data_IF_746316752697
#
_entry.id   IF_746316752697
#
_cell.length_a   1.000
_cell.length_b   1.000
_cell.length_c   1.000
_cell.angle_alpha   90.00
_cell.angle_beta   90.00
_cell.angle_gamma   90.00
#
_symmetry.space_group_name_H-M   'P 1'
#
loop_
_entity.id
_entity.type
_entity.pdbx_description
1 polymer ?
2 non-polymer ?
3 non-polymer ?
4 water ?
#
# COMPACT_ATOMS: atom_id res chain seq x y z
N UNK A 3 4.34 10.74 21.11
CA UNK A 3 3.61 11.84 20.51
C UNK A 3 3.07 11.52 19.08
N UNK A 4 3.80 10.87 18.13
CA UNK A 4 3.21 10.65 16.78
C UNK A 4 1.91 9.86 16.78
N UNK A 5 1.92 8.64 17.34
CA UNK A 5 0.77 7.75 17.42
C UNK A 5 -0.39 8.37 18.21
N UNK A 6 -0.08 9.00 19.37
CA UNK A 6 -1.04 9.67 20.26
C UNK A 6 -1.76 10.79 19.51
N UNK A 7 -1.00 11.57 18.71
CA UNK A 7 -1.51 12.66 17.89
C UNK A 7 -2.38 12.12 16.77
N UNK A 8 -1.92 11.05 16.12
CA UNK A 8 -2.61 10.40 15.00
C UNK A 8 -3.95 9.86 15.48
N UNK A 9 -4.01 9.25 16.64
CA UNK A 9 -5.25 8.72 17.19
C UNK A 9 -6.23 9.81 17.67
N UNK A 10 -5.68 10.92 18.20
CA UNK A 10 -6.46 12.07 18.63
C UNK A 10 -7.16 12.70 17.43
N UNK A 11 -6.43 12.86 16.30
CA UNK A 11 -6.97 13.40 15.04
C UNK A 11 -8.02 12.43 14.44
N UNK A 12 -7.84 11.10 14.62
CA UNK A 12 -8.82 10.11 14.17
C UNK A 12 -10.16 10.39 14.83
N UNK A 13 -10.17 10.62 16.16
CA UNK A 13 -11.38 10.92 16.93
C UNK A 13 -12.04 12.17 16.38
N UNK A 14 -11.22 13.20 16.04
CA UNK A 14 -11.66 14.47 15.48
C UNK A 14 -12.33 14.29 14.10
N UNK A 15 -11.66 13.55 13.19
CA UNK A 15 -12.17 13.24 11.84
C UNK A 15 -13.48 12.44 11.96
N UNK A 16 -13.47 11.37 12.79
CA UNK A 16 -14.65 10.53 13.01
C UNK A 16 -15.85 11.36 13.49
N UNK A 17 -15.65 12.20 14.52
CA UNK A 17 -16.73 13.03 15.03
C UNK A 17 -17.25 14.03 13.99
N UNK A 18 -16.35 14.60 13.17
CA UNK A 18 -16.75 15.51 12.09
C UNK A 18 -17.63 14.77 11.07
N UNK A 19 -17.15 13.62 10.59
CA UNK A 19 -17.86 12.82 9.58
C UNK A 19 -19.20 12.36 10.07
N UNK A 20 -19.27 11.87 11.32
CA UNK A 20 -20.50 11.37 11.90
C UNK A 20 -21.48 12.49 12.24
N UNK A 21 -20.98 13.65 12.74
CA UNK A 21 -21.86 14.80 13.02
C UNK A 21 -22.42 15.35 11.71
N UNK A 22 -21.60 15.41 10.64
CA UNK A 22 -22.02 15.85 9.31
C UNK A 22 -23.19 14.98 8.82
N UNK A 23 -23.08 13.63 8.93
CA UNK A 23 -24.15 12.69 8.54
C UNK A 23 -25.44 12.95 9.32
N UNK A 24 -25.33 13.09 10.64
CA UNK A 24 -26.46 13.39 11.53
C UNK A 24 -27.11 14.76 11.20
N UNK A 25 -26.29 15.82 11.06
CA UNK A 25 -26.78 17.21 10.87
C UNK A 25 -27.17 17.60 9.45
N UNK A 26 -26.38 17.17 8.46
CA UNK A 26 -26.55 17.51 7.05
C UNK A 26 -27.09 16.38 6.18
N UNK A 27 -26.98 15.12 6.59
CA UNK A 27 -27.43 14.04 5.72
C UNK A 27 -28.63 13.29 6.25
N UNK A 28 -29.27 13.82 7.30
CA UNK A 28 -30.49 13.25 7.85
C UNK A 28 -30.34 11.86 8.49
N UNK A 29 -29.13 11.48 8.94
CA UNK A 29 -28.90 10.14 9.49
C UNK A 29 -29.41 9.93 10.89
N UNK A 30 -30.09 8.80 11.09
CA UNK A 30 -30.63 8.37 12.36
C UNK A 30 -29.50 7.79 13.24
N UNK A 31 -29.60 7.94 14.59
CA UNK A 31 -28.55 7.41 15.49
C UNK A 31 -28.11 5.95 15.28
N UNK A 32 -29.06 5.02 15.02
CA UNK A 32 -28.74 3.60 14.81
C UNK A 32 -27.76 3.42 13.68
N UNK A 33 -27.97 4.13 12.54
CA UNK A 33 -27.05 4.13 11.38
C UNK A 33 -25.75 4.86 11.69
N UNK A 34 -25.79 5.97 12.47
CA UNK A 34 -24.55 6.69 12.87
C UNK A 34 -23.65 5.76 13.67
N UNK A 35 -24.23 5.07 14.68
CA UNK A 35 -23.47 4.11 15.51
C UNK A 35 -22.93 2.94 14.69
N UNK A 36 -23.71 2.47 13.69
CA UNK A 36 -23.31 1.40 12.78
C UNK A 36 -22.10 1.85 11.97
N UNK A 37 -22.11 3.10 11.49
CA UNK A 37 -20.99 3.65 10.73
C UNK A 37 -19.76 3.92 11.59
N UNK A 38 -19.95 4.27 12.87
CA UNK A 38 -18.85 4.46 13.84
C UNK A 38 -18.13 3.11 14.02
N UNK A 39 -18.90 2.03 14.28
CA UNK A 39 -18.36 0.68 14.41
C UNK A 39 -17.64 0.23 13.12
N UNK A 40 -18.26 0.42 11.93
CA UNK A 40 -17.70 0.02 10.63
C UNK A 40 -16.39 0.73 10.38
N UNK A 41 -16.34 2.05 10.63
CA UNK A 41 -15.15 2.87 10.47
C UNK A 41 -14.01 2.36 11.40
N UNK A 42 -14.34 2.05 12.66
CA UNK A 42 -13.38 1.51 13.63
C UNK A 42 -12.87 0.14 13.18
N UNK A 43 -13.76 -0.77 12.70
CA UNK A 43 -13.44 -2.12 12.22
C UNK A 43 -12.51 -2.10 11.04
N UNK A 44 -12.79 -1.23 10.07
CA UNK A 44 -12.02 -1.15 8.82
C UNK A 44 -10.78 -0.26 8.89
N UNK A 45 -10.81 0.82 9.67
CA UNK A 45 -9.70 1.79 9.68
C UNK A 45 -8.67 1.61 10.79
N UNK A 46 -9.06 0.97 11.90
CA UNK A 46 -8.19 0.74 13.04
C UNK A 46 -7.73 -0.71 13.19
N UNK A 47 -6.62 -0.90 13.89
CA UNK A 47 -6.08 -2.23 14.16
C UNK A 47 -4.77 -2.60 13.50
N UNK A 48 -4.44 -1.89 12.41
CA UNK A 48 -3.20 -2.09 11.67
C UNK A 48 -1.99 -1.42 12.28
N UNK A 49 -0.91 -1.29 11.51
CA UNK A 49 0.32 -0.67 12.02
C UNK A 49 0.39 0.84 11.72
N UNK A 50 -0.47 1.34 10.81
CA UNK A 50 -0.54 2.74 10.38
C UNK A 50 0.77 3.24 9.73
N UNK A 51 1.52 2.33 9.08
CA UNK A 51 2.78 2.70 8.45
C UNK A 51 2.63 3.79 7.40
N UNK A 52 1.56 3.75 6.58
CA UNK A 52 1.31 4.77 5.55
C UNK A 52 0.98 6.13 6.20
N UNK A 53 0.08 6.13 7.17
CA UNK A 53 -0.38 7.31 7.89
C UNK A 53 0.71 7.96 8.72
N UNK A 54 1.46 7.15 9.48
CA UNK A 54 2.56 7.66 10.30
C UNK A 54 3.71 8.22 9.44
N UNK A 55 3.93 7.67 8.20
CA UNK A 55 4.95 8.18 7.28
C UNK A 55 4.70 9.66 6.96
N UNK A 56 3.41 10.05 6.78
CA UNK A 56 3.03 11.44 6.49
C UNK A 56 3.48 12.35 7.63
N UNK A 57 3.19 11.95 8.89
CA UNK A 57 3.59 12.69 10.11
C UNK A 57 5.12 12.86 10.18
N UNK A 58 5.89 11.74 10.02
CA UNK A 58 7.36 11.69 10.04
C UNK A 58 8.01 12.58 8.98
N UNK A 59 7.43 12.65 7.78
CA UNK A 59 7.95 13.49 6.69
C UNK A 59 7.75 14.97 7.06
N UNK A 60 6.53 15.37 7.50
CA UNK A 60 6.18 16.74 7.87
C UNK A 60 7.06 17.32 9.00
N UNK A 61 7.33 16.53 10.05
CA UNK A 61 8.10 16.94 11.21
C UNK A 61 9.58 17.24 10.85
N UNK A 62 10.12 16.46 9.89
CA UNK A 62 11.47 16.59 9.39
C UNK A 62 11.60 17.88 8.56
N UNK A 63 10.56 18.20 7.79
CA UNK A 63 10.53 19.35 6.90
C UNK A 63 10.20 20.69 7.57
N UNK A 64 9.63 20.67 8.79
CA UNK A 64 9.34 21.93 9.48
C UNK A 64 10.42 22.26 10.52
N UNK A 65 11.11 21.24 11.06
CA UNK A 65 12.22 21.42 11.99
C UNK A 65 13.48 21.82 11.21
N UNK A 66 13.59 21.29 9.98
CA UNK A 66 14.76 21.47 9.11
C UNK A 66 14.36 22.09 7.76
N UNK A 76 8.39 29.45 15.10
CA UNK A 76 6.94 29.67 15.12
C UNK A 76 6.11 28.39 15.32
N UNK A 77 5.17 28.46 16.27
CA UNK A 77 4.27 27.37 16.62
C UNK A 77 2.96 27.32 15.89
N UNK A 78 2.56 28.43 15.21
CA UNK A 78 1.28 28.52 14.45
C UNK A 78 1.32 27.68 13.15
N UNK A 79 2.46 27.72 12.43
CA UNK A 79 2.69 26.95 11.20
C UNK A 79 2.91 25.49 11.55
N UNK A 80 3.69 25.21 12.62
CA UNK A 80 4.01 23.85 13.09
C UNK A 80 2.75 23.05 13.43
N UNK A 81 1.92 23.57 14.37
CA UNK A 81 0.68 22.93 14.83
C UNK A 81 -0.24 22.57 13.66
N UNK A 82 -0.34 23.50 12.68
CA UNK A 82 -1.14 23.38 11.46
C UNK A 82 -0.57 22.28 10.56
N UNK A 83 0.74 22.32 10.26
CA UNK A 83 1.41 21.32 9.41
C UNK A 83 1.27 19.92 9.97
N UNK A 84 1.52 19.72 11.30
CA UNK A 84 1.37 18.42 11.96
C UNK A 84 -0.07 17.91 11.94
N UNK A 85 -1.07 18.81 12.12
CA UNK A 85 -2.50 18.43 12.08
C UNK A 85 -2.86 17.99 10.65
N UNK A 86 -2.42 18.77 9.64
CA UNK A 86 -2.60 18.50 8.21
C UNK A 86 -1.97 17.18 7.83
N UNK A 87 -0.78 16.86 8.40
CA UNK A 87 -0.07 15.60 8.17
C UNK A 87 -0.93 14.42 8.67
N UNK A 88 -1.59 14.59 9.82
CA UNK A 88 -2.48 13.59 10.43
C UNK A 88 -3.74 13.35 9.60
N UNK A 89 -4.34 14.41 9.02
CA UNK A 89 -5.54 14.30 8.18
C UNK A 89 -5.17 13.54 6.89
N UNK A 90 -4.00 13.88 6.29
CA UNK A 90 -3.47 13.25 5.09
C UNK A 90 -3.18 11.77 5.36
N UNK A 91 -2.58 11.51 6.52
CA UNK A 91 -2.32 10.15 6.99
C UNK A 91 -3.61 9.33 7.12
N UNK A 92 -4.67 9.92 7.66
CA UNK A 92 -5.94 9.20 7.75
C UNK A 92 -6.60 9.04 6.39
N UNK A 93 -6.38 10.00 5.45
CA UNK A 93 -6.85 9.85 4.06
C UNK A 93 -6.28 8.55 3.43
N UNK A 94 -4.95 8.29 3.61
CA UNK A 94 -4.30 7.08 3.08
C UNK A 94 -4.78 5.83 3.82
N UNK A 95 -4.93 5.91 5.16
CA UNK A 95 -5.43 4.77 5.95
C UNK A 95 -6.85 4.38 5.55
N UNK A 96 -7.69 5.38 5.26
CA UNK A 96 -9.08 5.16 4.82
C UNK A 96 -9.08 4.59 3.40
N UNK A 97 -8.16 5.08 2.52
CA UNK A 97 -7.99 4.57 1.15
C UNK A 97 -7.61 3.06 1.20
N UNK A 98 -6.68 2.71 2.11
CA UNK A 98 -6.24 1.34 2.37
C UNK A 98 -7.45 0.51 2.88
N UNK A 99 -8.23 1.07 3.82
CA UNK A 99 -9.42 0.42 4.36
C UNK A 99 -10.40 0.10 3.19
N UNK A 100 -10.61 1.08 2.29
CA UNK A 100 -11.42 0.93 1.08
C UNK A 100 -10.90 -0.24 0.20
N UNK A 101 -9.58 -0.33 -0.08
CA UNK A 101 -9.03 -1.42 -0.88
C UNK A 101 -9.21 -2.77 -0.23
N UNK A 102 -9.00 -2.85 1.09
CA UNK A 102 -9.19 -4.12 1.81
C UNK A 102 -10.62 -4.61 1.74
N UNK A 103 -11.62 -3.69 1.87
CA UNK A 103 -13.05 -4.04 1.75
C UNK A 103 -13.29 -4.59 0.34
N UNK A 104 -12.81 -3.89 -0.71
CA UNK A 104 -12.99 -4.30 -2.10
C UNK A 104 -12.39 -5.69 -2.31
N UNK A 105 -11.20 -5.94 -1.71
CA UNK A 105 -10.53 -7.25 -1.79
C UNK A 105 -11.37 -8.32 -1.09
N UNK A 106 -12.00 -8.00 0.04
CA UNK A 106 -12.86 -8.94 0.76
C UNK A 106 -14.12 -9.36 -0.03
N UNK A 107 -14.65 -8.49 -0.91
CA UNK A 107 -15.79 -8.77 -1.78
C UNK A 107 -15.27 -9.72 -2.89
N UNK A 108 -14.06 -9.43 -3.46
CA UNK A 108 -13.35 -10.20 -4.50
C UNK A 108 -13.04 -11.64 -4.09
N UNK A 109 -12.95 -11.91 -2.75
CA UNK A 109 -12.70 -13.22 -2.13
C UNK A 109 -13.95 -13.68 -1.31
N UNK A 110 -15.12 -13.75 -1.99
CA UNK A 110 -16.41 -14.14 -1.41
C UNK A 110 -17.22 -14.93 -2.43
N UNK A 124 -30.57 -11.80 -2.43
CA UNK A 124 -30.78 -10.53 -1.69
C UNK A 124 -29.83 -10.41 -0.50
N UNK A 125 -28.54 -10.72 -0.71
CA UNK A 125 -27.51 -10.72 0.34
C UNK A 125 -27.14 -9.32 0.84
N UNK A 126 -27.73 -8.91 1.98
CA UNK A 126 -27.51 -7.61 2.62
C UNK A 126 -26.05 -7.47 3.15
N UNK A 127 -25.31 -8.58 3.39
CA UNK A 127 -23.92 -8.44 3.84
C UNK A 127 -23.04 -7.95 2.68
N UNK A 128 -23.27 -8.46 1.45
CA UNK A 128 -22.54 -8.06 0.23
C UNK A 128 -22.93 -6.63 -0.15
N UNK A 129 -24.22 -6.28 0.03
CA UNK A 129 -24.71 -4.94 -0.23
C UNK A 129 -23.99 -3.99 0.70
N UNK A 130 -23.85 -4.38 1.98
CA UNK A 130 -23.23 -3.53 2.99
C UNK A 130 -21.76 -3.38 2.78
N UNK A 131 -21.07 -4.45 2.31
CA UNK A 131 -19.62 -4.41 2.01
C UNK A 131 -19.34 -3.46 0.84
N UNK A 132 -20.14 -3.56 -0.25
CA UNK A 132 -20.04 -2.65 -1.39
C UNK A 132 -20.27 -1.22 -0.86
N UNK A 133 -21.33 -1.00 -0.09
CA UNK A 133 -21.63 0.31 0.48
C UNK A 133 -20.49 0.85 1.31
N UNK A 134 -19.92 0.01 2.20
CA UNK A 134 -18.74 0.33 3.03
C UNK A 134 -17.55 0.78 2.17
N UNK A 135 -17.32 0.10 1.05
CA UNK A 135 -16.22 0.42 0.15
C UNK A 135 -16.37 1.83 -0.41
N UNK A 136 -17.60 2.16 -0.85
CA UNK A 136 -17.96 3.46 -1.40
C UNK A 136 -17.84 4.56 -0.34
N UNK A 137 -18.34 4.32 0.86
CA UNK A 137 -18.26 5.30 1.96
C UNK A 137 -16.83 5.60 2.38
N UNK A 138 -15.99 4.57 2.55
CA UNK A 138 -14.59 4.75 2.96
C UNK A 138 -13.81 5.63 1.96
N UNK A 139 -14.06 5.43 0.66
CA UNK A 139 -13.42 6.25 -0.36
C UNK A 139 -13.99 7.67 -0.34
N UNK A 140 -15.33 7.82 -0.23
CA UNK A 140 -15.97 9.14 -0.15
C UNK A 140 -15.49 9.92 1.04
N UNK A 141 -15.21 9.23 2.16
CA UNK A 141 -14.72 9.85 3.40
C UNK A 141 -13.35 10.50 3.24
N UNK A 142 -12.49 9.96 2.34
CA UNK A 142 -11.18 10.56 2.08
C UNK A 142 -11.40 11.96 1.49
N UNK A 143 -12.37 12.11 0.57
CA UNK A 143 -12.70 13.41 -0.02
C UNK A 143 -13.37 14.32 1.00
N UNK A 144 -14.35 13.80 1.78
CA UNK A 144 -15.07 14.60 2.77
C UNK A 144 -14.15 15.22 3.82
N UNK A 145 -13.22 14.43 4.37
CA UNK A 145 -12.27 14.92 5.38
C UNK A 145 -11.25 15.95 4.78
N UNK A 146 -10.83 15.76 3.51
CA UNK A 146 -9.93 16.68 2.82
C UNK A 146 -10.63 18.04 2.54
N UNK A 147 -11.85 18.00 1.96
CA UNK A 147 -12.66 19.16 1.62
C UNK A 147 -13.00 20.01 2.83
N UNK A 148 -13.11 19.38 4.00
CA UNK A 148 -13.41 20.09 5.23
C UNK A 148 -12.14 20.66 5.89
N UNK A 149 -11.19 19.79 6.30
CA UNK A 149 -9.98 20.15 7.03
C UNK A 149 -9.00 21.05 6.24
N UNK A 150 -8.99 20.93 4.90
CA UNK A 150 -8.13 21.73 4.05
C UNK A 150 -8.91 22.74 3.18
N UNK A 151 -10.18 23.03 3.53
CA UNK A 151 -11.10 23.94 2.83
C UNK A 151 -10.48 25.24 2.29
N UNK A 152 -9.65 25.93 3.10
CA UNK A 152 -9.04 27.17 2.66
C UNK A 152 -7.52 27.05 2.43
N UNK A 153 -6.98 25.81 2.32
CA UNK A 153 -5.56 25.60 2.02
C UNK A 153 -5.36 25.79 0.52
N UNK A 154 -4.27 26.47 0.08
CA UNK A 154 -4.03 26.63 -1.37
C UNK A 154 -3.62 25.31 -2.05
N UNK A 155 -3.19 24.31 -1.24
CA UNK A 155 -2.75 23.01 -1.75
C UNK A 155 -3.90 22.02 -1.98
N UNK A 156 -5.14 22.35 -1.54
CA UNK A 156 -6.28 21.43 -1.66
C UNK A 156 -6.43 20.80 -3.06
N UNK A 157 -6.42 21.62 -4.14
CA UNK A 157 -6.60 21.13 -5.50
C UNK A 157 -5.48 20.16 -5.94
N UNK A 158 -4.22 20.51 -5.68
CA UNK A 158 -3.08 19.67 -6.03
C UNK A 158 -3.12 18.38 -5.24
N UNK A 159 -3.48 18.47 -3.94
CA UNK A 159 -3.57 17.29 -3.07
C UNK A 159 -4.60 16.32 -3.60
N UNK A 160 -5.82 16.82 -3.91
CA UNK A 160 -6.93 16.03 -4.46
C UNK A 160 -6.56 15.36 -5.77
N UNK A 161 -5.90 16.11 -6.69
CA UNK A 161 -5.47 15.61 -7.99
C UNK A 161 -4.42 14.53 -7.88
N UNK A 162 -3.40 14.71 -7.00
CA UNK A 162 -2.33 13.71 -6.81
C UNK A 162 -2.87 12.45 -6.13
N UNK A 163 -3.79 12.63 -5.16
CA UNK A 163 -4.44 11.54 -4.46
C UNK A 163 -5.30 10.71 -5.45
N UNK A 164 -6.11 11.39 -6.30
CA UNK A 164 -7.00 10.75 -7.29
C UNK A 164 -6.23 10.00 -8.34
N UNK A 165 -5.11 10.58 -8.78
CA UNK A 165 -4.22 9.98 -9.77
C UNK A 165 -3.60 8.72 -9.20
N UNK A 166 -3.23 8.74 -7.87
CA UNK A 166 -2.62 7.56 -7.19
C UNK A 166 -3.66 6.45 -6.99
N UNK A 167 -4.89 6.84 -6.68
CA UNK A 167 -6.00 5.90 -6.54
C UNK A 167 -6.27 5.21 -7.89
N UNK A 168 -6.31 5.99 -8.99
CA UNK A 168 -6.50 5.46 -10.34
C UNK A 168 -5.39 4.50 -10.68
N UNK A 169 -4.14 4.88 -10.37
CA UNK A 169 -2.94 4.07 -10.59
C UNK A 169 -3.08 2.71 -9.93
N UNK A 170 -3.57 2.68 -8.67
CA UNK A 170 -3.77 1.45 -7.89
C UNK A 170 -4.80 0.53 -8.57
N UNK A 171 -5.95 1.09 -9.08
CA UNK A 171 -6.98 0.33 -9.80
C UNK A 171 -6.38 -0.27 -11.05
N UNK A 172 -5.55 0.50 -11.77
CA UNK A 172 -4.82 -0.01 -12.94
C UNK A 172 -3.88 -1.15 -12.53
N UNK A 173 -3.21 -1.01 -11.39
CA UNK A 173 -2.32 -2.03 -10.84
C UNK A 173 -3.06 -3.32 -10.52
N UNK A 174 -4.27 -3.17 -10.00
CA UNK A 174 -5.17 -4.27 -9.71
C UNK A 174 -5.56 -5.00 -10.99
N UNK A 175 -5.86 -4.26 -12.09
CA UNK A 175 -6.15 -4.88 -13.39
C UNK A 175 -4.97 -5.72 -13.84
N UNK A 176 -3.74 -5.19 -13.75
CA UNK A 176 -2.52 -5.91 -14.16
C UNK A 176 -2.35 -7.16 -13.32
N UNK A 177 -2.65 -7.08 -12.01
CA UNK A 177 -2.53 -8.18 -11.06
C UNK A 177 -3.48 -9.34 -11.29
N UNK A 178 -4.76 -9.03 -11.30
CA UNK A 178 -5.91 -9.92 -11.46
C UNK A 178 -5.91 -10.63 -12.80
N UNK A 179 -5.37 -9.99 -13.84
CA UNK A 179 -5.34 -10.57 -15.19
C UNK A 179 -3.95 -11.07 -15.60
N UNK A 180 -2.95 -11.06 -14.68
CA UNK A 180 -1.57 -11.52 -14.94
C UNK A 180 -1.44 -12.91 -15.52
N UNK A 181 -2.30 -13.84 -15.07
CA UNK A 181 -2.33 -15.24 -15.48
C UNK A 181 -3.26 -15.49 -16.68
N UNK A 182 -3.79 -14.40 -17.27
CA UNK A 182 -4.67 -14.38 -18.44
C UNK A 182 -4.17 -13.33 -19.48
N UNK A 183 -5.02 -13.06 -20.50
CA UNK A 183 -4.92 -12.05 -21.59
C UNK A 183 -5.80 -12.41 -22.79
N UNK A 184 -5.95 -11.44 -23.73
CA UNK A 184 -6.82 -11.43 -24.91
C UNK A 184 -8.27 -11.46 -24.37
N UNK A 185 -8.48 -10.65 -23.29
CA UNK A 185 -9.68 -10.47 -22.48
C UNK A 185 -10.94 -10.10 -23.31
N UNK A 197 -4.63 -18.62 -18.59
CA UNK A 197 -3.69 -19.66 -18.18
C UNK A 197 -2.23 -19.37 -18.66
N UNK A 198 -2.03 -18.36 -19.56
CA UNK A 198 -0.71 -18.04 -20.14
C UNK A 198 0.32 -17.52 -19.13
N UNK A 199 1.57 -18.06 -19.23
CA UNK A 199 2.70 -17.63 -18.40
C UNK A 199 3.57 -16.61 -19.14
N UNK A 200 3.06 -16.08 -20.27
CA UNK A 200 3.70 -15.05 -21.10
C UNK A 200 4.06 -13.80 -20.28
N UNK A 201 3.14 -13.37 -19.38
CA UNK A 201 3.33 -12.20 -18.54
C UNK A 201 4.09 -12.48 -17.24
N UNK A 202 4.60 -13.72 -17.07
CA UNK A 202 5.38 -14.07 -15.89
C UNK A 202 6.83 -13.70 -16.15
N UNK A 203 7.07 -12.38 -16.13
CA UNK A 203 8.39 -11.79 -16.34
C UNK A 203 8.66 -10.83 -15.22
N UNK A 204 9.94 -10.52 -15.00
CA UNK A 204 10.39 -9.61 -13.95
C UNK A 204 9.94 -8.15 -14.24
N UNK A 205 9.96 -7.76 -15.53
CA UNK A 205 9.52 -6.43 -15.96
C UNK A 205 8.01 -6.25 -15.64
N UNK A 206 7.19 -7.29 -15.91
CA UNK A 206 5.77 -7.26 -15.65
C UNK A 206 5.49 -7.33 -14.15
N UNK A 207 6.29 -8.13 -13.42
CA UNK A 207 6.18 -8.24 -11.97
C UNK A 207 6.38 -6.85 -11.37
N UNK A 208 7.40 -6.11 -11.85
CA UNK A 208 7.72 -4.75 -11.41
C UNK A 208 6.60 -3.80 -11.81
N UNK A 209 5.94 -4.01 -12.98
CA UNK A 209 4.81 -3.16 -13.41
C UNK A 209 3.64 -3.31 -12.41
N UNK A 210 3.31 -4.56 -12.02
CA UNK A 210 2.26 -4.85 -11.06
C UNK A 210 2.62 -4.21 -9.74
N UNK A 211 3.83 -4.46 -9.21
CA UNK A 211 4.23 -3.92 -7.91
C UNK A 211 4.16 -2.39 -7.87
N UNK A 212 4.72 -1.70 -8.88
CA UNK A 212 4.72 -0.25 -9.02
C UNK A 212 3.28 0.35 -8.91
N UNK A 213 2.38 -0.14 -9.76
CA UNK A 213 1.03 0.38 -9.86
C UNK A 213 0.11 -0.06 -8.72
N UNK A 214 0.10 -1.36 -8.42
CA UNK A 214 -0.76 -1.96 -7.41
C UNK A 214 -0.39 -1.58 -5.98
N UNK A 215 0.90 -1.44 -5.70
CA UNK A 215 1.37 -1.21 -4.33
C UNK A 215 2.24 0.03 -4.11
N UNK A 216 3.36 0.16 -4.84
CA UNK A 216 4.38 1.18 -4.61
C UNK A 216 3.87 2.63 -4.60
N UNK A 217 3.05 3.04 -5.61
CA UNK A 217 2.48 4.40 -5.67
C UNK A 217 1.67 4.81 -4.42
N UNK A 218 0.70 3.97 -3.92
CA UNK A 218 -0.10 4.37 -2.76
C UNK A 218 0.60 4.06 -1.39
N UNK A 219 1.47 3.04 -1.33
CA UNK A 219 2.09 2.64 -0.08
C UNK A 219 3.36 3.42 0.22
N UNK A 220 4.22 3.64 -0.79
CA UNK A 220 5.49 4.32 -0.58
C UNK A 220 5.51 5.73 -1.10
N UNK A 221 5.04 5.97 -2.34
CA UNK A 221 5.11 7.32 -2.92
C UNK A 221 4.13 8.29 -2.32
N UNK A 222 2.84 7.95 -2.27
CA UNK A 222 1.77 8.82 -1.75
C UNK A 222 2.06 9.35 -0.32
N UNK A 223 2.39 8.52 0.73
CA UNK A 223 2.67 9.10 2.05
C UNK A 223 3.78 10.14 2.03
N UNK A 224 4.85 9.89 1.26
CA UNK A 224 5.99 10.78 1.10
C UNK A 224 5.56 12.08 0.45
N UNK A 225 4.79 12.01 -0.66
CA UNK A 225 4.28 13.15 -1.42
C UNK A 225 3.35 14.02 -0.55
N UNK A 226 2.42 13.39 0.20
CA UNK A 226 1.49 14.10 1.08
C UNK A 226 2.20 14.86 2.18
N UNK A 227 3.23 14.25 2.77
CA UNK A 227 4.07 14.88 3.78
C UNK A 227 4.77 16.11 3.26
N UNK A 228 5.14 16.10 1.94
CA UNK A 228 5.79 17.21 1.23
C UNK A 228 4.80 18.31 0.91
N UNK A 229 3.56 17.93 0.50
CA UNK A 229 2.50 18.88 0.15
C UNK A 229 2.13 19.74 1.35
N UNK A 230 1.79 19.12 2.50
CA UNK A 230 1.39 19.81 3.74
C UNK A 230 2.49 20.73 4.28
N UNK A 231 3.76 20.36 4.03
CA UNK A 231 4.95 21.12 4.43
C UNK A 231 5.27 22.22 3.44
N UNK A 232 4.52 22.29 2.30
CA UNK A 232 4.71 23.25 1.20
C UNK A 232 6.17 23.17 0.66
N UNK A 233 6.73 21.95 0.66
CA UNK A 233 8.11 21.67 0.26
C UNK A 233 8.23 20.71 -0.92
N UNK A 234 7.15 20.57 -1.71
CA UNK A 234 7.08 19.72 -2.91
C UNK A 234 8.13 20.12 -3.98
N UNK A 235 8.36 21.41 -4.34
CA UNK A 235 9.36 21.69 -5.39
C UNK A 235 10.83 21.62 -4.94
N UNK A 236 11.09 21.47 -3.62
CA UNK A 236 12.44 21.42 -3.03
C UNK A 236 13.13 20.04 -3.13
N UNK A 237 12.43 19.02 -3.68
CA UNK A 237 12.92 17.64 -3.80
C UNK A 237 12.99 17.16 -5.24
N UNK A 238 13.97 16.28 -5.54
CA UNK A 238 14.10 15.64 -6.85
C UNK A 238 13.07 14.52 -6.84
N UNK A 239 11.97 14.73 -7.57
CA UNK A 239 10.85 13.78 -7.66
C UNK A 239 11.27 12.46 -8.29
N UNK A 240 12.18 12.53 -9.26
CA UNK A 240 12.71 11.36 -9.97
C UNK A 240 13.32 10.33 -9.04
N UNK A 241 14.28 10.77 -8.20
CA UNK A 241 14.98 9.95 -7.20
C UNK A 241 13.99 9.41 -6.15
N UNK A 242 13.00 10.25 -5.75
CA UNK A 242 11.94 9.92 -4.79
C UNK A 242 11.03 8.82 -5.35
N UNK A 243 10.56 8.99 -6.62
CA UNK A 243 9.70 8.03 -7.32
C UNK A 243 10.42 6.71 -7.44
N UNK A 244 11.72 6.76 -7.83
CA UNK A 244 12.62 5.63 -7.97
C UNK A 244 12.78 4.91 -6.64
N UNK A 245 12.93 5.67 -5.53
CA UNK A 245 13.04 5.10 -4.18
C UNK A 245 11.76 4.39 -3.77
N UNK A 246 10.60 5.03 -4.00
CA UNK A 246 9.30 4.45 -3.70
C UNK A 246 9.08 3.13 -4.43
N UNK A 247 9.39 3.09 -5.74
CA UNK A 247 9.31 1.89 -6.58
C UNK A 247 10.24 0.78 -6.06
N UNK A 248 11.48 1.15 -5.65
CA UNK A 248 12.46 0.19 -5.14
C UNK A 248 12.07 -0.41 -3.81
N UNK A 249 11.61 0.43 -2.87
CA UNK A 249 11.14 -0.01 -1.55
C UNK A 249 9.90 -0.91 -1.68
N UNK A 250 8.97 -0.54 -2.57
CA UNK A 250 7.78 -1.33 -2.91
C UNK A 250 8.16 -2.69 -3.46
N UNK A 251 9.15 -2.73 -4.35
CA UNK A 251 9.71 -3.96 -4.94
C UNK A 251 10.35 -4.85 -3.84
N UNK A 252 11.18 -4.26 -2.95
CA UNK A 252 11.80 -4.98 -1.84
C UNK A 252 10.70 -5.60 -0.96
N UNK A 253 9.69 -4.79 -0.61
CA UNK A 253 8.59 -5.22 0.21
C UNK A 253 7.80 -6.37 -0.41
N UNK A 254 7.46 -6.25 -1.70
CA UNK A 254 6.68 -7.27 -2.37
C UNK A 254 7.41 -8.62 -2.54
N UNK A 255 8.71 -8.58 -2.81
CA UNK A 255 9.53 -9.79 -2.95
C UNK A 255 9.54 -10.56 -1.63
N UNK A 256 9.72 -9.82 -0.52
CA UNK A 256 9.73 -10.40 0.81
C UNK A 256 8.33 -10.90 1.15
N UNK A 257 7.29 -10.14 0.78
CA UNK A 257 5.90 -10.51 1.00
C UNK A 257 5.50 -11.80 0.26
N UNK A 258 6.00 -11.95 -0.99
CA UNK A 258 5.76 -13.11 -1.86
C UNK A 258 6.41 -14.36 -1.29
N UNK A 259 7.67 -14.23 -0.82
CA UNK A 259 8.44 -15.32 -0.26
C UNK A 259 7.77 -15.80 1.01
N UNK A 260 7.35 -14.86 1.87
CA UNK A 260 6.66 -15.13 3.13
C UNK A 260 5.31 -15.79 2.92
N UNK A 261 4.59 -15.39 1.87
CA UNK A 261 3.28 -15.96 1.52
C UNK A 261 3.41 -17.48 1.30
N UNK A 262 4.49 -17.90 0.65
CA UNK A 262 4.77 -19.28 0.34
C UNK A 262 5.40 -20.08 1.49
N UNK A 263 6.41 -19.51 2.18
CA UNK A 263 7.18 -20.25 3.17
C UNK A 263 6.87 -19.95 4.66
N UNK A 264 6.36 -18.76 5.00
CA UNK A 264 6.04 -18.43 6.40
C UNK A 264 4.71 -19.09 6.82
N UNK A 265 4.73 -20.02 7.83
CA UNK A 265 3.48 -20.69 8.27
C UNK A 265 2.38 -19.76 8.76
N UNK A 266 1.08 -20.14 8.60
CA UNK A 266 -0.04 -19.24 8.92
C UNK A 266 -0.06 -18.56 10.29
N UNK A 267 0.40 -19.25 11.37
CA UNK A 267 0.43 -18.68 12.73
C UNK A 267 1.45 -17.51 12.85
N UNK A 268 2.57 -17.59 12.10
CA UNK A 268 3.63 -16.59 12.05
C UNK A 268 3.30 -15.48 11.03
N UNK A 269 2.72 -15.86 9.87
CA UNK A 269 2.35 -14.94 8.79
C UNK A 269 1.15 -14.07 9.12
N UNK A 270 0.17 -14.62 9.84
CA UNK A 270 -1.05 -13.92 10.24
C UNK A 270 -2.19 -14.07 9.25
N UNK A 271 -2.01 -14.96 8.25
CA UNK A 271 -2.97 -15.30 7.19
C UNK A 271 -2.57 -16.61 6.54
N UNK A 272 -3.46 -17.20 5.73
CA UNK A 272 -3.13 -18.42 4.99
C UNK A 272 -2.61 -17.95 3.61
N UNK A 273 -1.39 -18.35 3.27
CA UNK A 273 -0.76 -18.02 2.00
C UNK A 273 -1.41 -18.76 0.86
N UNK A 274 -1.94 -18.02 -0.13
CA UNK A 274 -2.72 -18.58 -1.25
C UNK A 274 -2.19 -18.21 -2.66
N UNK A 275 -0.98 -17.60 -2.78
CA UNK A 275 -0.41 -17.18 -4.07
C UNK A 275 -0.29 -18.31 -5.10
N UNK A 276 0.14 -19.49 -4.68
CA UNK A 276 0.29 -20.64 -5.59
C UNK A 276 -1.08 -21.06 -6.16
N UNK A 277 -2.06 -21.30 -5.26
CA UNK A 277 -3.45 -21.67 -5.56
C UNK A 277 -4.10 -20.67 -6.48
N UNK A 278 -3.84 -19.37 -6.22
CA UNK A 278 -4.38 -18.25 -6.99
C UNK A 278 -3.64 -17.99 -8.31
N UNK A 279 -2.53 -18.74 -8.55
CA UNK A 279 -1.71 -18.62 -9.74
C UNK A 279 -1.23 -17.16 -9.92
N UNK A 280 -0.73 -16.56 -8.82
CA UNK A 280 -0.23 -15.20 -8.84
C UNK A 280 1.10 -15.06 -9.61
N UNK A 281 1.31 -13.87 -10.21
CA UNK A 281 2.57 -13.53 -10.86
C UNK A 281 3.48 -13.06 -9.72
N UNK A 282 3.97 -13.99 -8.91
CA UNK A 282 4.83 -13.69 -7.76
C UNK A 282 6.30 -13.66 -8.16
N UNK A 283 7.15 -13.06 -7.31
CA UNK A 283 8.56 -13.02 -7.51
C UNK A 283 9.10 -14.46 -7.62
N UNK A 284 8.59 -15.38 -6.79
CA UNK A 284 9.04 -16.79 -6.82
C UNK A 284 8.76 -17.44 -8.17
N UNK A 285 7.52 -17.29 -8.68
CA UNK A 285 7.10 -17.83 -9.98
C UNK A 285 7.95 -17.32 -11.17
N UNK A 286 8.18 -15.99 -11.29
CA UNK A 286 8.96 -15.37 -12.38
C UNK A 286 10.46 -15.74 -12.30
N UNK A 287 10.99 -15.82 -11.07
CA UNK A 287 12.41 -16.18 -10.87
C UNK A 287 12.64 -17.65 -11.17
N UNK A 288 11.68 -18.49 -10.78
CA UNK A 288 11.74 -19.92 -11.04
C UNK A 288 11.70 -20.18 -12.54
N UNK A 289 10.79 -19.52 -13.28
CA UNK A 289 10.65 -19.78 -14.71
C UNK A 289 11.88 -19.45 -15.54
N UNK A 290 12.68 -18.48 -15.09
CA UNK A 290 13.90 -18.09 -15.78
C UNK A 290 15.04 -19.09 -15.50
N UNK A 291 14.99 -19.84 -14.37
CA UNK A 291 16.09 -20.77 -14.07
C UNK A 291 15.71 -22.28 -14.05
N UNK A 292 14.46 -22.63 -14.36
CA UNK A 292 14.04 -24.02 -14.42
C UNK A 292 14.31 -24.63 -15.81
N UNK A 293 14.48 -25.97 -15.87
CA UNK A 293 14.65 -26.73 -17.11
C UNK A 293 13.27 -26.92 -17.77
N UNK A 294 13.23 -27.30 -19.05
CA UNK A 294 11.98 -27.51 -19.79
C UNK A 294 10.99 -28.44 -19.06
N UNK A 295 11.47 -29.59 -18.53
CA UNK A 295 10.63 -30.53 -17.80
C UNK A 295 10.20 -29.99 -16.45
N UNK A 296 11.05 -29.20 -15.76
CA UNK A 296 10.72 -28.55 -14.47
C UNK A 296 9.64 -27.47 -14.71
N UNK A 297 9.73 -26.71 -15.84
CA UNK A 297 8.75 -25.69 -16.23
C UNK A 297 7.42 -26.41 -16.51
N UNK A 298 7.49 -27.54 -17.23
CA UNK A 298 6.35 -28.39 -17.55
C UNK A 298 5.68 -28.90 -16.27
N UNK A 299 6.50 -29.25 -15.26
CA UNK A 299 6.07 -29.71 -13.93
C UNK A 299 5.42 -28.56 -13.15
N UNK A 300 6.01 -27.35 -13.23
CA UNK A 300 5.48 -26.14 -12.61
C UNK A 300 4.12 -25.79 -13.24
N UNK A 301 4.04 -25.79 -14.58
CA UNK A 301 2.82 -25.46 -15.34
C UNK A 301 1.65 -26.41 -15.03
N UNK A 302 1.94 -27.70 -14.85
CA UNK A 302 0.89 -28.68 -14.54
C UNK A 302 0.39 -28.59 -13.10
N UNK A 303 1.18 -28.00 -12.17
CA UNK A 303 0.82 -27.91 -10.75
C UNK A 303 0.45 -26.51 -10.21
N UNK A 304 0.78 -25.43 -10.96
CA UNK A 304 0.47 -24.07 -10.53
C UNK A 304 -1.02 -23.72 -10.70
N UNK A 305 -1.55 -22.87 -9.82
CA UNK A 305 -2.94 -22.42 -9.86
C UNK A 305 -3.99 -23.44 -9.46
N UNK A 306 -3.66 -24.36 -8.54
CA UNK A 306 -4.58 -25.40 -8.06
C UNK A 306 -4.66 -25.40 -6.54
N UNK A 307 -5.86 -25.65 -6.03
CA UNK A 307 -6.12 -25.73 -4.60
C UNK A 307 -5.60 -27.02 -3.97
N UNK A 308 -5.41 -28.08 -4.79
CA UNK A 308 -4.93 -29.39 -4.34
C UNK A 308 -3.60 -29.30 -3.58
N UNK A 309 -3.64 -29.72 -2.29
CA UNK A 309 -2.54 -29.73 -1.31
C UNK A 309 -1.20 -30.25 -1.83
N UNK A 310 -1.24 -31.35 -2.60
CA UNK A 310 -0.07 -32.02 -3.17
C UNK A 310 0.56 -31.25 -4.34
N UNK A 311 -0.27 -30.52 -5.12
CA UNK A 311 0.18 -29.69 -6.24
C UNK A 311 0.87 -28.43 -5.71
N UNK A 312 0.34 -27.84 -4.63
CA UNK A 312 0.90 -26.66 -3.92
C UNK A 312 2.27 -27.06 -3.35
N UNK A 313 2.32 -28.24 -2.72
CA UNK A 313 3.54 -28.83 -2.15
C UNK A 313 4.59 -29.12 -3.24
N UNK A 314 4.14 -29.56 -4.45
CA UNK A 314 5.05 -29.83 -5.56
C UNK A 314 5.71 -28.51 -6.02
N UNK A 315 4.91 -27.42 -6.04
CA UNK A 315 5.38 -26.07 -6.41
C UNK A 315 6.45 -25.62 -5.41
N UNK A 316 6.15 -25.72 -4.10
CA UNK A 316 7.07 -25.41 -3.01
C UNK A 316 8.39 -26.19 -3.12
N UNK A 317 8.32 -27.52 -3.46
CA UNK A 317 9.46 -28.41 -3.68
C UNK A 317 10.29 -27.88 -4.83
N UNK A 318 9.64 -27.45 -5.93
CA UNK A 318 10.32 -26.90 -7.11
C UNK A 318 11.09 -25.62 -6.74
N UNK A 319 10.45 -24.69 -5.97
CA UNK A 319 11.09 -23.45 -5.51
C UNK A 319 12.33 -23.74 -4.63
N UNK A 320 12.17 -24.70 -3.70
CA UNK A 320 13.22 -25.14 -2.79
C UNK A 320 14.41 -25.72 -3.57
N UNK A 321 14.13 -26.66 -4.50
CA UNK A 321 15.15 -27.33 -5.30
C UNK A 321 15.84 -26.43 -6.30
N UNK A 322 15.19 -25.34 -6.71
CA UNK A 322 15.77 -24.39 -7.65
C UNK A 322 16.63 -23.34 -6.93
N UNK A 323 16.80 -23.48 -5.61
CA UNK A 323 17.59 -22.57 -4.76
C UNK A 323 17.10 -21.13 -4.88
N UNK A 324 15.78 -20.97 -4.88
CA UNK A 324 15.16 -19.65 -5.00
C UNK A 324 15.34 -18.86 -3.74
N UNK A 325 15.44 -19.53 -2.56
CA UNK A 325 15.60 -18.82 -1.29
C UNK A 325 17.05 -18.28 -1.13
N UNK A 326 17.97 -18.85 -1.88
CA UNK A 326 19.35 -18.37 -1.95
C UNK A 326 19.39 -17.13 -2.84
N UNK A 327 18.64 -17.16 -3.96
CA UNK A 327 18.51 -16.07 -4.93
C UNK A 327 17.74 -14.90 -4.32
N UNK A 328 16.77 -15.19 -3.43
CA UNK A 328 15.96 -14.21 -2.69
C UNK A 328 16.86 -13.27 -1.89
N UNK A 329 17.82 -13.85 -1.12
CA UNK A 329 18.79 -13.17 -0.27
C UNK A 329 19.59 -12.14 -1.09
N UNK A 330 20.15 -12.59 -2.22
CA UNK A 330 20.95 -11.74 -3.11
C UNK A 330 20.09 -10.68 -3.79
N UNK A 331 18.87 -11.03 -4.25
CA UNK A 331 17.99 -10.06 -4.93
C UNK A 331 17.66 -8.88 -4.02
N UNK A 332 17.29 -9.19 -2.78
CA UNK A 332 16.95 -8.21 -1.75
C UNK A 332 18.14 -7.34 -1.38
N UNK A 333 19.34 -7.95 -1.23
CA UNK A 333 20.57 -7.25 -0.92
C UNK A 333 20.93 -6.26 -2.04
N UNK A 334 20.75 -6.64 -3.35
CA UNK A 334 21.03 -5.77 -4.50
C UNK A 334 20.06 -4.58 -4.51
N UNK A 335 18.78 -4.82 -4.15
CA UNK A 335 17.76 -3.79 -4.07
C UNK A 335 18.14 -2.84 -2.94
N UNK A 336 18.55 -3.40 -1.78
CA UNK A 336 18.97 -2.64 -0.59
C UNK A 336 20.13 -1.70 -0.90
N UNK A 337 21.12 -2.19 -1.68
CA UNK A 337 22.28 -1.41 -2.14
C UNK A 337 21.80 -0.20 -2.95
N UNK A 338 20.84 -0.41 -3.89
CA UNK A 338 20.25 0.63 -4.75
C UNK A 338 19.50 1.69 -3.93
N UNK A 339 18.73 1.23 -2.90
CA UNK A 339 17.96 2.09 -2.00
C UNK A 339 18.91 3.00 -1.23
N UNK A 340 19.89 2.39 -0.51
CA UNK A 340 20.91 3.09 0.28
C UNK A 340 21.66 4.16 -0.51
N UNK A 341 21.91 3.89 -1.81
CA UNK A 341 22.60 4.81 -2.72
C UNK A 341 21.73 6.02 -3.09
N UNK A 342 20.46 5.78 -3.45
CA UNK A 342 19.54 6.85 -3.87
C UNK A 342 19.17 7.82 -2.75
N UNK A 343 19.13 7.34 -1.48
CA UNK A 343 18.86 8.18 -0.31
C UNK A 343 19.98 9.25 -0.18
N UNK A 344 21.24 8.85 -0.49
CA UNK A 344 22.40 9.74 -0.48
C UNK A 344 22.26 10.87 -1.50
N UNK A 345 21.83 10.55 -2.74
CA UNK A 345 21.58 11.55 -3.79
C UNK A 345 20.51 12.56 -3.35
N UNK A 346 19.45 12.06 -2.67
CA UNK A 346 18.34 12.84 -2.15
C UNK A 346 18.78 13.77 -1.03
N UNK A 347 19.66 13.26 -0.14
CA UNK A 347 20.22 13.96 1.01
C UNK A 347 21.05 15.20 0.61
N UNK A 348 21.67 15.20 -0.59
CA UNK A 348 22.48 16.31 -1.11
C UNK A 348 21.71 17.62 -1.28
N UNK A 349 20.40 17.54 -1.61
CA UNK A 349 19.53 18.69 -1.82
C UNK A 349 18.35 18.76 -0.83
N UNK A 350 17.96 17.61 -0.26
CA UNK A 350 16.85 17.47 0.68
C UNK A 350 17.30 16.60 1.88
N UNK A 351 18.01 17.20 2.88
CA UNK A 351 18.55 16.38 3.99
C UNK A 351 17.51 15.84 4.97
N UNK A 352 16.62 16.71 5.46
CA UNK A 352 15.55 16.32 6.38
C UNK A 352 14.63 15.25 5.83
N UNK A 353 14.28 15.37 4.52
CA UNK A 353 13.43 14.44 3.80
C UNK A 353 14.06 13.06 3.70
N UNK A 354 15.38 13.00 3.38
CA UNK A 354 16.17 11.77 3.27
C UNK A 354 16.19 10.91 4.54
N UNK A 355 16.21 11.57 5.74
CA UNK A 355 16.15 10.90 7.05
C UNK A 355 14.78 10.27 7.25
N UNK A 356 13.69 10.93 6.76
CA UNK A 356 12.33 10.36 6.87
C UNK A 356 12.17 9.21 5.83
N UNK A 357 12.87 9.29 4.68
CA UNK A 357 12.83 8.22 3.66
C UNK A 357 13.64 7.03 4.21
N UNK A 358 14.64 7.31 5.08
CA UNK A 358 15.50 6.33 5.73
C UNK A 358 14.72 5.52 6.75
N UNK A 359 13.88 6.20 7.58
CA UNK A 359 13.02 5.60 8.58
C UNK A 359 11.95 4.73 7.89
N UNK A 360 11.38 5.22 6.75
CA UNK A 360 10.39 4.46 5.95
C UNK A 360 11.02 3.15 5.48
N UNK A 361 12.28 3.25 5.00
CA UNK A 361 13.10 2.12 4.57
C UNK A 361 13.43 1.13 5.70
N UNK A 362 13.77 1.65 6.88
CA UNK A 362 14.01 0.81 8.06
C UNK A 362 12.81 -0.03 8.45
N UNK A 363 11.59 0.52 8.27
CA UNK A 363 10.33 -0.18 8.53
C UNK A 363 10.09 -1.33 7.55
N UNK A 364 10.61 -1.21 6.30
CA UNK A 364 10.52 -2.21 5.22
C UNK A 364 11.61 -3.27 5.34
N UNK A 365 12.87 -2.83 5.58
CA UNK A 365 14.07 -3.67 5.70
C UNK A 365 14.02 -4.59 6.94
N UNK A 366 13.17 -4.26 7.94
CA UNK A 366 12.90 -4.98 9.20
C UNK A 366 12.35 -6.39 8.93
X LIG B 1 4.83 -3.58 6.13
X LIG B 1 4.00 -2.73 5.49
X LIG B 1 5.06 0.86 4.59
X LIG B 1 6.36 0.82 5.14
X LIG B 1 6.42 -2.98 6.55
X LIG B 1 4.69 -1.41 5.23
X LIG B 1 5.97 -1.46 5.80
X LIG B 1 2.66 -3.12 4.92
X LIG B 1 1.49 -2.30 5.38
X LIG B 1 4.21 -0.26 4.62
X LIG B 1 4.36 -5.22 6.54
X LIG B 1 6.83 -0.35 5.76
X LIG B 1 0.38 -2.52 4.90
X LIG B 1 1.74 -1.36 6.29
X LIG B 1 4.47 2.34 3.88
X LIG C 1 2.28 -10.06 -6.52
X LIG C 1 2.12 -8.67 -6.93
X LIG C 1 1.22 -10.97 -7.60
X LIG C 1 1.31 -10.20 -5.05
#
# INVERSE_FOLDING_TARGET
GPMPMQMFMQVYDEIQMFLLEELELKFDMDPNRVRYLRKMMDTTCLGGKYNRGLTVIDVAESLLSLSPNNNGEEDDGARRKRVLHDACVCGWMIEFLQAHYLVEDDIMDNSVTRRGKPCWYRHPDVTVQCAINDGLLLKSWTHMMAMHFFADRPFLQDLLCRFNRVDYTTAVGQLYDVTSMFDSNKLDPDVSQPTTTDFAEFTLSNYKRIVKYKTAYYTYLLPLVMGLIVSEALPTVDMGVTEELAMLMGEYFQVQDDVMDCFTPPERLGKVGTDIQDAKCSWLAVTFLAKASSAQVAEFKANYGSGDSEKVATVRRLYEEADLQGDYVAYEAAVAEQVKELIEKLRLCSPGFAASVETLWGKTYKRQK
JQE C1 C2 C12 C14 S3 C4 C5 C6 C7 C8 CL9 C10 O11 O13 CL5
DMS S O C1 C2
#
